data_IF_171648340874
#
_entry.id   IF_171648340874
#
_cell.length_a   1.000
_cell.length_b   1.000
_cell.length_c   1.000
_cell.angle_alpha   90.00
_cell.angle_beta   90.00
_cell.angle_gamma   90.00
#
_symmetry.space_group_name_H-M   'P 1'
#
loop_
_entity.id
_entity.type
_entity.pdbx_description
1 polymer ?
#
# COMPACT_ATOMS: atom_id res chain seq x y z
N UNK A 1 -48.03 9.01 42.97
CA UNK A 1 -48.81 10.31 43.60
C UNK A 1 -47.70 10.22 44.63
N UNK A 2 -46.86 11.72 44.74
CA UNK A 2 -46.37 12.31 46.13
C UNK A 2 -45.01 11.41 46.27
N UNK A 3 -43.71 12.10 46.29
CA UNK A 3 -43.10 13.34 46.89
C UNK A 3 -42.17 14.10 46.19
N UNK A 4 -41.88 15.60 46.72
CA UNK A 4 -40.56 16.06 46.46
C UNK A 4 -39.41 16.08 47.05
N UNK A 5 -38.62 16.67 46.80
CA UNK A 5 -37.03 17.71 47.11
C UNK A 5 -36.51 17.32 48.85
N UNK A 6 -35.22 16.70 48.53
CA UNK A 6 -34.61 17.79 49.43
C UNK A 6 -32.48 17.39 49.00
N UNK A 7 -32.09 18.83 49.13
CA UNK A 7 -30.67 18.54 48.59
C UNK A 7 -29.76 17.93 50.63
N UNK A 8 -28.16 17.57 49.20
CA UNK A 8 -27.14 18.11 50.81
C UNK A 8 -25.81 18.36 50.19
N UNK A 9 -25.36 19.26 50.55
CA UNK A 9 -23.75 19.73 50.88
C UNK A 9 -23.08 19.38 51.46
N UNK A 10 -21.80 19.30 50.96
CA UNK A 10 -20.67 19.28 51.79
C UNK A 10 -19.66 20.33 51.41
N UNK A 11 -19.24 21.17 52.28
CA UNK A 11 -18.25 21.86 52.27
C UNK A 11 -16.63 21.68 52.38
N UNK A 12 -15.79 21.72 51.76
CA UNK A 12 -14.55 22.66 52.14
C UNK A 12 -13.33 22.31 53.16
N UNK A 13 -12.02 22.50 53.01
CA UNK A 13 -11.59 23.70 52.70
C UNK A 13 -10.31 23.51 51.54
N UNK A 14 -10.05 24.48 51.07
CA UNK A 14 -9.13 26.03 51.19
C UNK A 14 -7.91 26.35 50.94
N UNK A 15 -7.20 26.96 50.46
CA UNK A 15 -5.80 27.81 50.39
C UNK A 15 -4.64 27.30 50.00
N UNK A 16 -4.22 27.54 48.42
CA UNK A 16 -2.88 28.57 49.12
C UNK A 16 -3.03 28.96 47.95
N UNK A 17 -2.57 30.95 47.77
CA UNK A 17 -2.64 32.00 47.44
C UNK A 17 -1.32 32.80 47.46
N UNK A 18 -0.93 33.36 46.19
CA UNK A 18 0.29 34.42 45.76
C UNK A 18 1.10 34.10 44.54
N UNK A 19 1.19 34.46 43.09
CA UNK A 19 1.14 35.88 42.87
C UNK A 19 0.45 36.27 41.41
N UNK A 20 -0.14 37.33 41.28
CA UNK A 20 -0.23 37.57 40.26
C UNK A 20 0.94 38.76 39.65
N UNK A 21 1.47 38.87 38.34
CA UNK A 21 1.76 40.04 38.06
C UNK A 21 1.17 40.06 36.07
N UNK A 22 0.43 41.44 36.73
CA UNK A 22 -0.04 42.12 35.09
C UNK A 22 0.73 42.94 34.36
N UNK A 23 0.92 42.77 33.06
CA UNK A 23 0.69 43.78 31.91
C UNK A 23 0.38 42.99 30.74
N UNK A 24 -0.45 44.13 29.89
CA UNK A 24 -1.30 44.05 28.76
C UNK A 24 -0.13 43.48 27.43
N UNK A 25 -1.35 43.07 26.59
CA UNK A 25 -1.59 43.34 25.06
C UNK A 25 -2.28 42.52 23.64
N UNK A 26 -2.82 42.41 22.96
CA UNK A 26 -3.27 42.13 22.17
C UNK A 26 -4.37 40.92 21.85
N UNK A 27 -4.77 41.63 20.80
CA UNK A 27 -5.95 40.62 20.27
C UNK A 27 -5.17 39.47 19.25
N UNK A 28 -5.16 37.94 19.02
CA UNK A 28 -5.51 37.25 18.27
C UNK A 28 -5.61 36.14 17.96
N UNK A 29 -6.89 35.68 17.82
CA UNK A 29 -7.70 34.46 17.46
C UNK A 29 -6.98 34.06 16.34
N UNK A 30 -6.25 32.69 16.39
CA UNK A 30 -5.61 31.65 15.32
C UNK A 30 -6.63 31.07 14.80
N UNK A 31 -7.13 31.62 14.18
CA UNK A 31 -7.87 30.67 12.75
C UNK A 31 -6.68 29.94 11.70
N UNK A 32 -6.75 28.48 12.07
CA UNK A 32 -5.85 27.71 11.01
C UNK A 32 -6.60 26.45 10.56
N UNK A 33 -7.57 26.67 9.33
CA UNK A 33 -7.54 25.55 8.68
C UNK A 33 -6.37 25.95 7.93
N UNK A 34 -5.42 25.09 7.89
CA UNK A 34 -4.58 25.33 6.63
C UNK A 34 -5.03 24.00 5.66
N UNK A 35 -5.01 24.28 4.22
CA UNK A 35 -4.27 23.39 3.22
C UNK A 35 -3.10 22.91 3.28
N UNK A 36 -2.53 21.85 3.88
CA UNK A 36 -1.12 21.41 3.27
C UNK A 36 -1.65 20.84 2.16
N UNK A 37 -0.57 21.52 0.58
CA UNK A 37 -0.15 21.32 -0.26
C UNK A 37 1.00 21.00 0.21
N UNK A 38 1.34 19.75 0.74
CA UNK A 38 2.52 18.64 0.08
C UNK A 38 3.38 19.19 -0.70
N UNK A 39 4.33 20.01 -0.78
CA UNK A 39 5.88 20.58 -1.99
C UNK A 39 6.83 20.36 -1.30
N UNK A 40 7.39 18.84 -2.03
CA UNK A 40 8.78 18.76 -1.71
C UNK A 40 9.06 18.58 -2.67
N UNK A 41 9.85 18.73 -3.69
CA UNK A 41 11.44 18.87 -4.19
C UNK A 41 11.60 17.66 -5.32
N UNK A 42 11.31 17.61 -7.03
CA UNK A 42 12.50 17.05 -7.23
C UNK A 42 13.38 17.82 -7.52
N UNK A 43 15.04 17.75 -7.80
CA UNK A 43 15.55 18.25 -8.03
C UNK A 43 16.02 17.95 -9.51
N UNK A 44 16.12 19.31 -10.20
CA UNK A 44 16.81 19.56 -11.52
C UNK A 44 18.02 20.74 -11.43
N UNK A 45 19.35 20.55 -11.36
CA UNK A 45 19.79 21.36 -11.39
C UNK A 45 19.69 22.53 -12.83
N UNK A 46 20.05 24.04 -12.77
CA UNK A 46 20.03 24.76 -12.91
C UNK A 46 21.54 25.00 -13.87
N UNK A 47 21.72 25.06 -15.04
CA UNK A 47 22.27 26.00 -15.83
C UNK A 47 21.89 26.74 -16.81
N UNK A 48 22.18 28.08 -16.23
CA UNK A 48 21.60 29.43 -16.80
C UNK A 48 22.46 29.50 -17.96
N UNK A 49 21.39 29.49 -19.22
CA UNK A 49 22.33 30.85 -20.67
C UNK A 49 21.15 31.16 -20.95
N UNK A 50 20.71 32.84 -21.03
CA UNK A 50 20.38 33.34 -21.97
C UNK A 50 19.11 33.25 -22.95
N UNK A 51 18.23 34.25 -23.14
CA UNK A 51 17.27 35.22 -23.88
C UNK A 51 16.04 34.52 -24.69
N UNK A 52 15.15 35.15 -24.12
CA UNK A 52 14.21 36.11 -25.29
C UNK A 52 13.31 35.07 -26.25
N UNK A 53 12.04 35.72 -26.14
CA UNK A 53 10.91 35.49 -27.59
C UNK A 53 9.70 34.95 -27.37
N UNK A 54 8.80 34.82 -27.36
CA UNK A 54 7.52 34.68 -27.53
C UNK A 54 8.10 33.89 -29.10
N UNK A 55 7.64 32.71 -29.48
CA UNK A 55 6.27 32.32 -30.25
C UNK A 55 5.92 31.34 -30.13
N UNK A 56 4.47 30.51 -30.65
CA UNK A 56 4.27 29.39 -30.99
C UNK A 56 4.47 28.28 -32.04
N UNK A 57 4.88 26.91 -31.52
CA UNK A 57 4.73 26.01 -32.38
C UNK A 57 3.81 25.10 -32.30
N UNK A 58 3.22 24.23 -32.80
CA UNK A 58 1.78 23.03 -33.02
C UNK A 58 3.54 21.90 -33.48
N UNK A 59 3.36 20.97 -33.98
CA UNK A 59 2.31 19.83 -33.82
C UNK A 59 3.17 18.42 -33.21
N UNK A 60 2.21 17.60 -33.02
CA UNK A 60 1.86 16.13 -34.26
C UNK A 60 1.08 15.07 -33.99
N UNK A 61 0.95 14.98 -35.55
CA UNK A 61 -0.56 14.67 -35.80
C UNK A 61 -0.80 12.70 -35.84
N UNK A 62 -1.99 12.81 -36.42
CA UNK A 62 -2.44 11.62 -37.09
C UNK A 62 -3.27 11.34 -37.91
N UNK A 63 -3.33 11.48 -39.17
CA UNK A 63 -4.27 12.13 -40.33
C UNK A 63 -5.57 10.45 -40.39
N UNK A 64 -6.62 11.10 -41.31
CA UNK A 64 -7.33 10.09 -41.99
C UNK A 64 -8.78 10.77 -42.27
N UNK A 65 -9.22 11.41 -43.09
CA UNK A 65 -8.92 11.63 -44.49
C UNK A 65 -10.21 12.31 -45.18
N UNK A 66 -10.09 12.76 -46.51
CA UNK A 66 -10.83 13.13 -47.67
C UNK A 66 -12.29 14.27 -47.85
N UNK A 67 -12.38 15.31 -47.92
CA UNK A 67 -12.58 15.30 -49.49
C UNK A 67 -13.17 16.73 -49.67
N UNK A 68 -12.39 17.40 -50.60
CA UNK A 68 -12.83 17.92 -52.09
C UNK A 68 -13.61 19.59 -51.64
N UNK A 69 -12.79 20.83 -52.22
CA UNK A 69 -13.08 21.57 -53.19
C UNK A 69 -14.56 21.97 -53.59
N UNK A 70 -14.09 23.43 -53.38
CA UNK A 70 -14.80 24.94 -54.35
C UNK A 70 -16.22 24.81 -54.56
N UNK A 71 -16.69 26.13 -54.58
CA UNK A 71 -17.62 26.90 -55.06
C UNK A 71 -18.06 28.27 -54.78
N UNK A 72 -18.28 29.28 -55.06
CA UNK A 72 -17.92 31.03 -54.99
C UNK A 72 -19.31 31.47 -55.30
N UNK A 73 -18.78 32.85 -54.63
CA UNK A 73 -20.09 33.70 -54.84
C UNK A 73 -21.53 34.01 -54.49
N UNK A 74 -21.67 35.23 -53.57
CA UNK A 74 -22.59 36.31 -54.30
C UNK A 74 -22.69 37.26 -53.39
N UNK A 75 -22.36 38.25 -53.23
CA UNK A 75 -21.95 39.63 -52.36
C UNK A 75 -23.84 40.09 -53.12
N UNK A 76 -24.47 40.50 -51.65
CA UNK A 76 -25.68 41.37 -52.05
C UNK A 76 -25.78 42.31 -50.55
N UNK A 77 -25.56 43.82 -51.06
CA UNK A 77 -25.69 44.50 -50.44
C UNK A 77 -27.25 45.06 -49.77
N UNK A 78 -26.44 45.24 -48.25
CA UNK A 78 -26.92 46.90 -47.52
C UNK A 78 -28.18 46.97 -46.82
N UNK A 79 -28.75 46.65 -45.36
CA UNK A 79 -28.73 47.90 -45.09
C UNK A 79 -28.74 47.86 -43.24
N UNK A 80 -28.34 49.28 -42.93
CA UNK A 80 -28.29 48.96 -41.04
C UNK A 80 -29.66 49.38 -40.68
N UNK A 81 -29.95 48.61 -39.29
CA UNK A 81 -30.27 49.09 -38.01
C UNK A 81 -29.42 48.69 -37.00
N UNK A 82 -28.84 49.55 -36.53
CA UNK A 82 -28.75 49.90 -34.81
C UNK A 82 -29.64 49.60 -34.16
N UNK A 83 -29.40 48.12 -33.48
CA UNK A 83 -30.11 48.48 -31.97
C UNK A 83 -28.98 47.46 -30.87
N UNK A 84 -28.74 48.28 -29.80
CA UNK A 84 -27.77 47.90 -29.13
C UNK A 84 -28.22 46.83 -28.57
N UNK A 85 -27.39 45.31 -28.76
CA UNK A 85 -27.56 44.25 -27.44
C UNK A 85 -27.21 44.92 -26.49
N UNK A 86 -28.03 45.16 -25.12
CA UNK A 86 -27.21 45.17 -23.74
C UNK A 86 -27.69 43.58 -23.71
N UNK A 87 -27.58 42.61 -23.95
CA UNK A 87 -27.50 41.10 -23.61
C UNK A 87 -26.69 40.60 -22.39
N UNK A 88 -26.58 41.20 -20.79
CA UNK A 88 -25.30 40.26 -20.27
C UNK A 88 -25.42 39.34 -20.16
N UNK A 89 -24.39 38.16 -20.88
CA UNK A 89 -23.94 36.78 -21.12
C UNK A 89 -24.60 36.11 -20.10
N UNK A 90 -25.56 35.57 -19.67
CA UNK A 90 -25.92 34.43 -18.92
C UNK A 90 -24.87 33.55 -19.13
N UNK A 91 -24.12 33.61 -17.85
CA UNK A 91 -23.28 32.69 -17.44
C UNK A 91 -24.18 31.04 -17.71
N UNK A 92 -23.64 30.22 -18.51
CA UNK A 92 -24.45 28.70 -18.55
C UNK A 92 -22.89 28.36 -17.53
N UNK A 93 -23.95 27.69 -16.74
CA UNK A 93 -22.87 26.63 -15.63
C UNK A 93 -22.45 25.85 -16.78
N UNK A 94 -20.80 25.52 -16.69
CA UNK A 94 -20.28 24.64 -17.40
C UNK A 94 -20.86 23.48 -16.83
N UNK A 95 -22.01 23.10 -17.79
CA UNK A 95 -22.42 22.09 -18.30
C UNK A 95 -21.55 20.76 -18.73
N UNK A 96 -21.46 19.47 -17.75
CA UNK A 96 -20.52 18.28 -18.04
C UNK A 96 -21.84 17.52 -19.22
N UNK A 97 -20.92 17.50 -20.23
CA UNK A 97 -22.16 16.31 -21.28
C UNK A 97 -21.49 15.29 -20.75
N UNK A 98 -22.96 14.52 -20.24
CA UNK A 98 -23.22 13.12 -19.65
C UNK A 98 -22.45 12.04 -20.25
N UNK A 99 -22.49 12.35 -21.52
CA UNK A 99 -21.94 10.74 -22.41
C UNK A 99 -20.37 10.90 -22.66
N UNK A 100 -20.11 12.22 -22.38
CA UNK A 100 -18.31 12.66 -22.28
C UNK A 100 -17.58 12.35 -21.18
N UNK A 101 -18.06 12.71 -19.73
CA UNK A 101 -18.09 13.02 -19.08
C UNK A 101 -16.91 13.91 -18.77
N UNK A 102 -16.23 14.35 -17.63
CA UNK A 102 -15.02 14.98 -17.56
C UNK A 102 -13.99 14.24 -18.07
N UNK A 103 -13.02 14.95 -19.31
CA UNK A 103 -11.78 14.17 -20.01
C UNK A 103 -10.59 14.46 -18.67
N UNK A 104 -10.75 15.15 -18.15
CA UNK A 104 -10.11 15.49 -16.84
C UNK A 104 -10.23 14.17 -15.59
N UNK A 105 -8.84 13.86 -15.83
CA UNK A 105 -8.58 12.76 -14.40
C UNK A 105 -7.86 13.31 -13.49
N UNK A 106 -8.61 14.61 -12.30
CA UNK A 106 -9.11 14.95 -11.42
C UNK A 106 -8.47 14.10 -10.33
N UNK A 107 -8.03 14.54 -9.43
CA UNK A 107 -8.43 13.66 -7.59
C UNK A 107 -9.84 14.09 -7.32
N UNK A 108 -10.25 12.96 -6.54
CA UNK A 108 -11.75 12.98 -6.13
C UNK A 108 -11.63 12.00 -4.64
N UNK A 109 -10.70 12.67 -3.96
CA UNK A 109 -11.00 11.96 -2.46
C UNK A 109 -11.99 12.86 -1.26
N UNK A 110 -12.43 12.24 -0.65
CA UNK A 110 -12.98 12.16 0.41
C UNK A 110 -12.51 11.58 1.54
N UNK A 111 -12.30 12.60 2.57
CA UNK A 111 -12.77 11.75 4.00
C UNK A 111 -13.36 12.29 5.25
N UNK A 112 -14.14 11.48 5.81
CA UNK A 112 -14.90 11.48 6.78
C UNK A 112 -14.49 11.18 7.94
N UNK A 113 -14.62 11.75 9.38
CA UNK A 113 -14.72 11.58 10.39
C UNK A 113 -15.89 11.77 11.53
N UNK A 114 -16.31 10.87 11.56
CA UNK A 114 -17.93 10.70 12.19
C UNK A 114 -18.48 9.96 12.71
N UNK A 115 -20.08 10.03 13.16
CA UNK A 115 -20.77 8.64 13.68
C UNK A 115 -21.33 8.02 13.01
N UNK A 116 -21.32 7.04 13.28
CA UNK A 116 -22.10 5.36 12.09
C UNK A 116 -23.95 6.06 12.74
N UNK A 117 -24.57 6.45 11.90
CA UNK A 117 -26.20 6.49 11.86
C UNK A 117 -26.89 5.27 11.87
N UNK A 118 -26.84 4.70 10.49
CA UNK A 118 -27.46 2.89 10.10
C UNK A 118 -26.61 2.35 10.58
N UNK A 119 -26.41 1.24 10.87
CA UNK A 119 -25.61 0.06 10.87
C UNK A 119 -25.05 -0.63 9.23
N UNK A 120 -24.10 -0.97 8.82
CA UNK A 120 -23.67 -1.36 8.31
C UNK A 120 -24.60 -3.00 7.37
N UNK A 121 -25.17 -2.47 6.06
CA UNK A 121 -25.68 -3.54 5.52
C UNK A 121 -25.28 -4.28 4.12
N UNK A 122 -24.84 -5.49 4.16
CA UNK A 122 -24.03 -5.86 2.63
C UNK A 122 -25.15 -6.08 2.43
N UNK A 123 -25.32 -5.88 0.70
CA UNK A 123 -26.25 -6.34 -0.30
C UNK A 123 -25.52 -6.82 -1.62
N UNK A 124 -25.92 -8.28 -2.15
CA UNK A 124 -25.74 -8.43 -3.29
C UNK A 124 -26.01 -7.76 -4.60
N UNK A 125 -25.37 -7.48 -5.22
CA UNK A 125 -25.65 -6.82 -6.92
C UNK A 125 -26.11 -7.44 -7.47
N UNK A 126 -26.56 -7.20 -8.97
CA UNK A 126 -26.88 -8.07 -10.11
C UNK A 126 -25.80 -8.59 -10.62
N UNK A 127 -24.65 -7.87 -10.44
CA UNK A 127 -23.40 -8.87 -11.04
C UNK A 127 -22.86 -9.91 -10.30
N UNK A 128 -23.21 -10.37 -8.75
CA UNK A 128 -22.85 -10.85 -8.05
C UNK A 128 -21.92 -10.32 -7.15
N UNK A 129 -21.49 -9.16 -7.29
CA UNK A 129 -20.44 -8.52 -6.01
C UNK A 129 -21.22 -8.08 -4.69
N UNK A 130 -20.51 -8.00 -3.78
CA UNK A 130 -21.05 -7.58 -2.24
C UNK A 130 -20.91 -6.46 -2.35
N UNK A 131 -22.00 -5.36 -2.09
CA UNK A 131 -21.70 -4.14 -1.42
C UNK A 131 -22.09 -3.69 0.15
N UNK A 132 -21.25 -2.98 0.74
CA UNK A 132 -21.49 -2.33 2.10
C UNK A 132 -22.03 -1.38 1.98
N UNK A 133 -23.22 -1.08 2.71
CA UNK A 133 -23.53 0.31 2.55
C UNK A 133 -23.88 0.89 4.11
N UNK A 134 -23.55 1.87 4.52
CA UNK A 134 -23.80 2.44 5.96
C UNK A 134 -23.85 4.07 5.82
N UNK A 135 -24.34 4.87 6.54
CA UNK A 135 -24.35 6.20 6.72
C UNK A 135 -23.84 6.77 8.18
N UNK A 136 -22.98 7.86 7.75
CA UNK A 136 -21.65 8.78 8.92
C UNK A 136 -22.37 9.88 9.06
N UNK A 137 -22.85 10.26 10.15
CA UNK A 137 -23.06 11.68 10.60
C UNK A 137 -21.75 12.98 11.36
N UNK A 138 -21.84 13.32 10.79
CA UNK A 138 -20.84 14.57 10.72
C UNK A 138 -21.66 16.00 11.44
N UNK A 139 -21.31 16.60 12.25
CA UNK A 139 -21.61 17.75 13.01
C UNK A 139 -21.76 18.61 11.76
N UNK A 140 -22.98 19.37 11.11
CA UNK A 140 -22.97 20.57 10.75
C UNK A 140 -22.45 21.63 10.81
N UNK A 141 -22.64 22.53 9.71
CA UNK A 141 -22.33 23.93 9.87
C UNK A 141 -23.87 24.60 10.46
N UNK A 142 -23.72 25.49 11.59
CA UNK A 142 -24.73 26.76 12.05
C UNK A 142 -24.32 28.20 11.45
N UNK A 143 -25.16 28.57 11.08
CA UNK A 143 -25.16 30.03 10.96
C UNK A 143 -24.82 30.89 12.38
N UNK A 144 -23.28 31.46 12.02
CA UNK A 144 -23.07 32.20 13.46
C UNK A 144 -24.03 33.26 13.63
N UNK A 145 -24.50 33.91 11.93
CA UNK A 145 -25.03 35.31 12.14
C UNK A 145 -26.52 35.76 12.83
N UNK A 146 -27.09 33.98 13.38
CA UNK A 146 -28.43 34.31 14.02
C UNK A 146 -28.02 33.82 15.48
N UNK A 147 -27.48 34.19 16.58
CA UNK A 147 -27.41 35.02 17.63
C UNK A 147 -28.84 34.69 18.42
N UNK A 148 -28.84 33.23 18.49
CA UNK A 148 -29.89 32.62 19.33
C UNK A 148 -29.63 31.77 20.73
N UNK A 149 -30.19 31.17 21.79
CA UNK A 149 -29.80 30.68 22.91
C UNK A 149 -28.52 29.90 22.67
N UNK A 150 -28.04 29.38 23.57
CA UNK A 150 -27.00 28.35 23.49
C UNK A 150 -27.26 26.97 23.17
N UNK A 151 -28.28 26.43 23.41
CA UNK A 151 -29.10 25.60 23.22
C UNK A 151 -29.62 24.74 21.81
N UNK A 152 -29.04 25.67 20.71
CA UNK A 152 -29.75 25.75 19.33
C UNK A 152 -29.44 24.36 18.54
N UNK A 153 -30.02 22.73 18.32
CA UNK A 153 -29.66 22.29 17.84
C UNK A 153 -29.05 22.22 16.66
N UNK A 154 -27.92 21.45 16.47
CA UNK A 154 -26.23 21.63 15.79
C UNK A 154 -27.16 20.84 14.16
N UNK A 155 -27.46 21.39 13.06
CA UNK A 155 -27.88 20.55 12.22
C UNK A 155 -27.10 19.22 12.17
N UNK A 156 -27.36 18.22 11.86
CA UNK A 156 -26.31 16.94 11.38
C UNK A 156 -26.12 16.55 9.99
N UNK A 157 -25.13 16.55 9.08
CA UNK A 157 -24.91 16.21 8.24
C UNK A 157 -24.94 14.79 7.82
N UNK A 158 -25.36 13.89 6.95
CA UNK A 158 -25.40 12.67 6.46
C UNK A 158 -24.48 12.39 5.52
N UNK A 159 -23.82 11.51 5.36
CA UNK A 159 -23.27 11.38 4.09
C UNK A 159 -22.95 9.53 4.12
N UNK A 160 -23.23 9.22 2.99
CA UNK A 160 -23.50 7.74 2.39
C UNK A 160 -22.29 7.21 1.84
N UNK A 161 -22.05 6.06 2.79
CA UNK A 161 -20.63 5.61 2.30
C UNK A 161 -20.98 4.43 1.95
N UNK A 162 -20.82 3.80 0.76
CA UNK A 162 -20.62 2.65 -0.42
C UNK A 162 -19.10 1.75 -0.39
N UNK A 163 -19.27 0.70 0.02
CA UNK A 163 -18.36 -0.35 0.06
C UNK A 163 -18.20 -1.41 -0.67
N UNK A 164 -17.16 -0.97 -2.06
CA UNK A 164 -17.35 -2.33 -2.93
C UNK A 164 -16.07 -3.14 -2.49
N UNK A 165 -15.54 -3.09 -1.74
CA UNK A 165 -14.59 -4.01 -1.00
C UNK A 165 -14.87 -4.96 -0.69
N UNK A 166 -14.78 -6.23 -0.63
CA UNK A 166 -15.63 -7.25 -0.32
C UNK A 166 -14.93 -7.73 1.44
N UNK A 167 -13.78 -7.61 1.53
CA UNK A 167 -12.85 -7.78 3.08
C UNK A 167 -12.99 -6.85 3.87
N UNK A 168 -13.00 -5.28 3.19
CA UNK A 168 -14.03 -4.27 3.93
C UNK A 168 -14.98 -4.11 3.97
N UNK A 169 -16.00 -4.31 3.40
CA UNK A 169 -17.70 -5.08 3.48
C UNK A 169 -17.93 -5.75 4.77
N UNK A 170 -16.86 -6.73 4.55
CA UNK A 170 -17.13 -8.01 5.87
C UNK A 170 -16.23 -7.66 7.00
N UNK A 171 -15.76 -6.74 7.31
CA UNK A 171 -14.88 -5.88 8.07
C UNK A 171 -15.69 -4.66 8.83
N UNK A 172 -16.51 -3.71 8.16
CA UNK A 172 -17.44 -3.00 8.36
C UNK A 172 -18.78 -3.64 8.79
N UNK A 173 -19.16 -4.64 8.43
CA UNK A 173 -20.38 -5.54 8.83
C UNK A 173 -19.82 -5.90 10.94
N UNK A 174 -18.87 -6.33 10.85
CA UNK A 174 -18.60 -6.93 12.03
C UNK A 174 -17.93 -6.11 13.04
N UNK A 175 -17.18 -4.89 12.45
CA UNK A 175 -17.17 -4.34 13.91
C UNK A 175 -17.55 -3.04 13.84
N UNK A 176 -18.05 -2.24 12.79
CA UNK A 176 -18.63 -1.37 13.12
C UNK A 176 -20.50 -1.24 13.35
N UNK A 177 -20.12 -0.08 14.78
CA UNK A 177 -21.75 -0.60 15.37
C UNK A 177 -21.90 0.45 15.37
N UNK A 178 -23.48 1.11 15.20
CA UNK A 178 -24.76 2.14 15.60
C UNK A 178 -23.82 3.09 16.26
N UNK A 179 -24.14 4.64 16.40
CA UNK A 179 -23.23 5.06 17.04
C UNK A 179 -21.77 5.30 17.46
N UNK A 180 -20.67 4.18 16.90
CA UNK A 180 -19.28 4.49 16.86
C UNK A 180 -18.67 5.02 16.30
N UNK A 181 -17.82 5.89 16.46
CA UNK A 181 -16.94 6.91 16.37
C UNK A 181 -15.86 6.35 14.55
N UNK A 182 -15.98 6.69 13.55
CA UNK A 182 -15.46 6.00 12.74
C UNK A 182 -14.85 6.99 11.61
N UNK A 183 -13.66 6.33 11.10
CA UNK A 183 -12.33 7.24 9.84
C UNK A 183 -12.76 6.73 8.42
N UNK A 184 -13.14 7.30 7.23
CA UNK A 184 -14.04 6.80 6.16
C UNK A 184 -12.70 7.65 5.09
N UNK A 185 -12.29 6.79 4.31
CA UNK A 185 -11.66 7.27 3.48
C UNK A 185 -12.11 6.81 1.98
N UNK A 186 -12.40 7.22 1.04
CA UNK A 186 -12.76 7.25 -0.18
C UNK A 186 -13.22 7.99 -1.54
N UNK A 187 -13.39 7.90 -2.19
CA UNK A 187 -13.90 8.62 -3.67
C UNK A 187 -14.88 9.21 -3.78
N UNK A 188 -15.57 10.62 -3.90
CA UNK A 188 -16.60 10.67 -4.52
C UNK A 188 -17.35 10.57 -5.25
N UNK A 189 -18.17 9.59 -5.21
CA UNK A 189 -18.91 9.16 -6.96
C UNK A 189 -20.41 9.53 -6.18
N UNK A 190 -21.20 9.65 -7.76
CA UNK A 190 -22.37 10.24 -7.83
C UNK A 190 -22.93 8.62 -8.62
N UNK A 191 -23.84 8.01 -8.28
CA UNK A 191 -24.70 7.01 -8.84
C UNK A 191 -26.12 7.77 -9.32
N UNK A 192 -26.34 7.41 -10.57
CA UNK A 192 -27.36 7.91 -10.94
C UNK A 192 -28.11 6.60 -11.23
N UNK A 193 -29.67 6.52 -11.02
CA UNK A 193 -30.83 5.36 -10.93
C UNK A 193 -32.12 5.90 -11.07
N UNK A 194 -32.96 5.35 -11.93
CA UNK A 194 -34.37 5.32 -12.63
C UNK A 194 -34.99 4.97 -11.00
N UNK A 195 -35.43 5.43 -10.69
CA UNK A 195 -36.60 5.33 -9.66
C UNK A 195 -37.89 4.41 -10.10
N UNK A 196 -38.07 3.47 -10.75
CA UNK A 196 -39.22 2.67 -10.85
C UNK A 196 -40.34 2.81 -10.42
N UNK A 197 -40.50 3.67 -9.41
CA UNK A 197 -42.06 3.73 -9.14
C UNK A 197 -42.48 5.23 -10.00
N UNK A 198 -41.36 6.23 -9.85
CA UNK A 198 -41.81 7.88 -10.22
C UNK A 198 -41.35 7.93 -11.58
N UNK A 199 -40.25 6.91 -12.76
CA UNK A 199 -39.49 7.14 -13.78
C UNK A 199 -38.44 8.39 -14.03
N UNK A 200 -38.57 9.00 -12.54
CA UNK A 200 -37.60 9.81 -12.48
C UNK A 200 -36.07 9.50 -12.19
N UNK A 201 -35.49 10.14 -12.94
CA UNK A 201 -33.71 9.89 -13.31
C UNK A 201 -33.13 10.18 -11.27
N UNK A 202 -32.50 9.82 -10.87
CA UNK A 202 -32.13 10.18 -9.22
C UNK A 202 -30.80 10.45 -9.05
N UNK A 203 -30.09 11.52 -9.11
CA UNK A 203 -28.57 11.56 -8.54
C UNK A 203 -28.09 11.66 -7.24
N UNK A 204 -27.41 10.42 -6.70
CA UNK A 204 -27.02 10.26 -5.47
C UNK A 204 -25.48 10.28 -4.82
N UNK A 205 -25.23 11.37 -4.70
CA UNK A 205 -23.44 11.26 -3.98
C UNK A 205 -23.61 10.51 -3.18
N UNK A 206 -22.03 9.69 -3.38
CA UNK A 206 -21.56 8.57 -2.17
C UNK A 206 -20.36 8.70 -2.32
N UNK A 207 -19.78 8.55 -1.08
CA UNK A 207 -18.16 8.16 -0.28
C UNK A 207 -18.48 6.68 -1.10
N UNK A 208 -17.65 6.10 -2.09
CA UNK A 208 -16.84 4.81 -2.74
C UNK A 208 -15.86 4.46 -1.94
N UNK A 209 -15.46 3.50 -1.23
CA UNK A 209 -14.82 2.67 -1.41
C UNK A 209 -14.57 1.86 -1.86
N UNK A 210 -13.11 1.80 -2.63
CA UNK A 210 -12.97 0.73 -3.56
C UNK A 210 -11.46 0.14 -3.51
N UNK A 211 -10.21 0.72 -3.87
CA UNK A 211 -9.38 -0.06 -3.62
C UNK A 211 -8.49 0.65 -2.56
N UNK A 212 -7.91 1.98 -2.99
CA UNK A 212 -7.04 2.87 -1.72
C UNK A 212 -8.02 3.06 -0.72
N UNK A 213 -9.40 2.93 -0.49
CA UNK A 213 -9.81 3.35 0.56
C UNK A 213 -9.54 2.72 1.62
N UNK A 214 -10.34 3.64 2.97
CA UNK A 214 -9.55 3.11 4.34
C UNK A 214 -10.90 2.75 5.20
N UNK A 215 -11.03 2.29 6.16
CA UNK A 215 -12.44 2.53 7.10
C UNK A 215 -11.49 1.84 8.41
N UNK A 216 -11.72 2.60 9.39
CA UNK A 216 -11.31 2.56 10.88
C UNK A 216 -12.04 3.31 11.83
N UNK A 217 -12.29 2.39 12.83
CA UNK A 217 -13.33 2.57 14.08
C UNK A 217 -12.50 3.17 15.06
N UNK A 218 -13.16 4.26 15.82
CA UNK A 218 -12.33 5.44 16.49
C UNK A 218 -12.67 4.92 17.44
N UNK A 219 -11.97 4.76 18.81
CA UNK A 219 -12.09 4.32 19.55
C UNK A 219 -12.07 5.58 21.06
N UNK A 220 -13.01 5.70 22.16
CA UNK A 220 -12.78 7.04 22.61
C UNK A 220 -11.41 6.99 23.72
N UNK A 221 -10.25 7.51 23.77
CA UNK A 221 -9.17 7.79 24.48
C UNK A 221 -7.64 7.31 23.86
N UNK A 222 -7.65 6.65 21.97
CA UNK A 222 -7.00 6.75 21.66
C UNK A 222 -6.20 8.28 20.48
N UNK A 223 -5.48 8.83 20.90
CA UNK A 223 -5.07 9.88 19.84
C UNK A 223 -4.51 9.18 18.32
N UNK A 224 -5.07 9.77 17.23
CA UNK A 224 -4.92 9.45 16.13
C UNK A 224 -3.48 9.05 15.53
N UNK A 225 -2.61 9.40 16.37
CA UNK A 225 -1.51 9.65 16.07
C UNK A 225 -0.61 8.27 16.08
N UNK A 226 -0.96 7.58 16.96
CA UNK A 226 -0.31 6.06 17.41
C UNK A 226 -0.77 4.83 16.87
N UNK A 227 -2.00 5.03 15.78
CA UNK A 227 -2.44 3.41 15.30
C UNK A 227 -1.55 4.12 14.45
N UNK A 228 -0.87 2.77 14.21
CA UNK A 228 0.10 2.35 13.04
C UNK A 228 -0.91 1.39 11.99
N UNK A 229 -0.79 1.29 10.82
CA UNK A 229 -1.33 0.51 9.64
C UNK A 229 -1.15 -1.02 10.43
N UNK A 230 0.11 -0.88 10.84
CA UNK A 230 0.08 -2.25 11.19
C UNK A 230 -0.61 -2.61 12.39
N UNK A 231 -1.38 -2.46 13.08
CA UNK A 231 -2.44 -2.71 14.09
C UNK A 231 -3.45 -3.16 13.78
N UNK A 232 -3.67 -2.56 12.57
CA UNK A 232 -4.93 -2.80 11.64
C UNK A 232 -5.01 -3.97 10.69
N UNK A 233 -3.86 -4.14 10.12
CA UNK A 233 -2.93 -5.76 9.87
C UNK A 233 -3.51 -6.54 10.63
N UNK A 234 -2.95 -6.23 11.33
CA UNK A 234 -2.99 -7.35 12.99
C UNK A 234 -4.52 -7.92 12.92
N UNK A 235 -5.52 -7.00 13.06
CA UNK A 235 -6.95 -7.09 13.36
C UNK A 235 -7.72 -7.70 11.95
N UNK A 236 -7.23 -7.42 10.77
CA UNK A 236 -7.55 -7.78 9.88
C UNK A 236 -6.89 -9.41 9.42
N UNK A 237 -5.42 -9.61 9.71
CA UNK A 237 -4.88 -10.80 9.84
C UNK A 237 -5.15 -12.37 10.19
N UNK A 238 -6.46 -12.01 10.73
CA UNK A 238 -7.31 -12.71 11.45
C UNK A 238 -8.36 -13.12 10.33
N UNK A 239 -8.41 -13.23 8.82
CA UNK A 239 -9.03 -13.75 7.82
C UNK A 239 -7.87 -13.78 6.91
N UNK A 240 -6.91 -15.30 6.61
CA UNK A 240 -6.85 -16.30 7.73
C UNK A 240 -5.43 -16.81 7.60
N UNK A 241 -5.01 -16.33 8.80
CA UNK A 241 -3.49 -16.66 8.85
C UNK A 241 -3.36 -18.23 8.86
N UNK A 242 -2.23 -18.98 8.27
CA UNK A 242 -2.67 -20.45 8.19
C UNK A 242 -2.14 -20.86 9.62
N UNK A 243 -2.63 -22.39 9.56
CA UNK A 243 -2.72 -22.95 10.74
C UNK A 243 -0.99 -23.13 10.71
N UNK A 244 -0.57 -23.18 12.26
CA UNK A 244 1.31 -23.42 12.55
C UNK A 244 1.42 -24.76 11.65
N UNK A 245 2.61 -24.14 11.09
CA UNK A 245 3.09 -25.82 10.75
C UNK A 245 4.07 -26.33 11.45
N UNK A 246 3.85 -27.17 12.06
CA UNK A 246 4.60 -27.80 13.13
C UNK A 246 5.08 -26.66 14.20
N UNK A 247 6.21 -26.07 14.68
CA UNK A 247 6.42 -25.40 15.14
C UNK A 247 6.63 -23.65 15.10
N UNK A 248 6.18 -23.63 13.23
CA UNK A 248 6.23 -22.00 12.88
C UNK A 248 5.18 -21.57 13.10
N UNK A 249 4.97 -20.67 12.99
CA UNK A 249 3.52 -19.52 12.61
C UNK A 249 4.08 -18.83 11.12
N UNK A 250 2.76 -19.26 10.58
CA UNK A 250 2.53 -18.95 9.15
C UNK A 250 2.23 -17.29 8.83
N UNK A 251 2.76 -16.48 9.04
CA UNK A 251 2.25 -15.10 8.91
C UNK A 251 1.42 -14.71 7.94
N UNK A 252 0.22 -14.02 7.50
CA UNK A 252 -0.13 -13.19 6.11
C UNK A 252 0.80 -12.84 5.71
N UNK A 253 0.92 -12.33 4.36
CA UNK A 253 0.18 -13.24 3.03
C UNK A 253 0.86 -14.35 2.76
N UNK A 254 1.91 -15.01 3.72
CA UNK A 254 2.42 -16.27 3.51
C UNK A 254 1.21 -17.57 3.53
N UNK A 255 1.06 -18.42 2.33
CA UNK A 255 0.18 -19.53 1.81
C UNK A 255 0.13 -20.71 1.93
N UNK A 256 -0.03 -21.34 2.76
CA UNK A 256 0.14 -22.68 2.94
C UNK A 256 -0.76 -23.93 2.14
N UNK A 257 -2.15 -23.34 1.73
CA UNK A 257 -3.51 -23.67 1.67
C UNK A 257 -4.37 -23.12 1.06
N UNK A 258 -5.44 -23.47 -0.09
CA UNK A 258 -5.78 -22.68 -1.04
C UNK A 258 -7.13 -21.27 -0.20
N UNK A 259 -7.66 -21.97 1.34
CA UNK A 259 -8.33 -21.97 2.23
C UNK A 259 -7.61 -21.06 3.39
N UNK A 260 -5.93 -20.74 2.79
CA UNK A 260 -5.28 -19.42 4.13
C UNK A 260 -3.97 -19.08 3.67
N UNK A 261 -3.91 -17.55 4.28
CA UNK A 261 -3.21 -16.44 3.42
C UNK A 261 -3.22 -16.11 2.11
N UNK A 262 -2.97 -15.86 1.34
CA UNK A 262 -2.75 -15.14 -0.19
C UNK A 262 -2.09 -16.11 -1.23
N UNK A 263 -2.84 -16.65 -1.99
CA UNK A 263 -2.36 -17.76 -2.84
C UNK A 263 -0.91 -17.73 -3.54
N UNK A 264 -0.58 -16.03 -4.23
CA UNK A 264 0.51 -15.56 -4.64
C UNK A 264 1.54 -16.24 -4.09
N UNK A 265 1.68 -15.91 -2.53
CA UNK A 265 2.83 -16.41 -1.47
C UNK A 265 2.90 -17.58 -0.97
N UNK A 266 2.87 -18.61 -1.49
CA UNK A 266 2.72 -19.92 -1.30
C UNK A 266 3.82 -20.56 -0.60
N UNK A 267 3.64 -21.04 0.30
CA UNK A 267 5.10 -21.86 1.07
C UNK A 267 4.10 -23.28 1.58
N UNK A 268 4.87 -24.51 1.52
CA UNK A 268 4.21 -25.41 1.80
C UNK A 268 4.44 -26.16 3.17
N UNK A 269 3.38 -26.92 3.42
CA UNK A 269 3.39 -26.81 4.81
C UNK A 269 3.44 -29.05 4.89
N UNK A 270 5.01 -29.61 4.64
CA UNK A 270 4.55 -30.70 5.01
C UNK A 270 5.02 -31.61 6.23
N UNK A 271 4.40 -32.68 6.86
CA UNK A 271 4.50 -33.18 8.09
C UNK A 271 4.96 -32.67 8.83
N UNK A 272 4.78 -31.03 9.12
CA UNK A 272 5.45 -30.30 10.28
C UNK A 272 6.12 -29.54 10.19
N UNK A 273 7.16 -29.72 8.51
CA UNK A 273 7.59 -29.19 8.41
C UNK A 273 7.47 -27.67 7.21
N UNK A 274 8.24 -26.65 7.31
CA UNK A 274 7.39 -25.63 6.16
C UNK A 274 9.15 -25.32 5.40
N UNK A 275 7.98 -25.54 4.04
CA UNK A 275 9.00 -25.87 2.95
C UNK A 275 8.70 -24.87 1.46
N UNK A 276 9.69 -24.11 0.99
CA UNK A 276 9.64 -23.08 0.15
C UNK A 276 10.12 -23.90 -1.62
N UNK A 277 8.71 -24.04 -2.26
CA UNK A 277 9.30 -24.49 -4.06
C UNK A 277 9.81 -23.56 -4.49
N UNK A 278 10.84 -23.71 -5.31
CA UNK A 278 12.43 -23.20 -5.92
C UNK A 278 10.99 -23.25 -7.37
N UNK A 279 11.31 -22.35 -8.22
CA UNK A 279 10.63 -22.88 -9.59
C UNK A 279 11.60 -23.80 -10.50
N UNK A 280 12.81 -24.21 -9.67
CA UNK A 280 13.49 -25.40 -10.40
C UNK A 280 12.80 -26.53 -9.70
N UNK A 281 12.08 -26.17 -9.10
CA UNK A 281 11.38 -28.03 -8.80
C UNK A 281 12.00 -28.30 -7.17
N UNK A 282 12.78 -28.05 -6.61
CA UNK A 282 13.72 -28.02 -5.55
C UNK A 282 12.38 -27.60 -3.64
N UNK A 283 12.70 -28.04 -3.78
CA UNK A 283 12.38 -27.85 -1.71
C UNK A 283 12.68 -27.52 -0.83
N UNK A 284 12.87 -25.97 -0.63
CA UNK A 284 13.99 -25.69 0.73
C UNK A 284 13.27 -25.70 1.80
N UNK A 285 13.91 -26.03 2.84
CA UNK A 285 13.35 -25.75 4.70
C UNK A 285 13.23 -24.37 4.95
N UNK A 286 12.22 -24.02 5.23
CA UNK A 286 12.26 -22.74 6.05
C UNK A 286 12.28 -22.88 7.45
N UNK A 287 13.85 -21.91 7.70
CA UNK A 287 14.27 -22.42 9.02
C UNK A 287 13.34 -21.14 9.88
N UNK A 288 13.29 -19.71 9.78
CA UNK A 288 12.57 -18.50 9.82
C UNK A 288 11.87 -17.66 9.69
N UNK A 289 10.95 -17.09 10.21
CA UNK A 289 10.34 -16.25 9.50
C UNK A 289 9.91 -15.12 10.19
N UNK A 290 10.24 -13.84 9.43
CA UNK A 290 10.43 -12.58 10.27
C UNK A 290 8.94 -11.39 9.68
N UNK A 291 8.06 -11.54 9.99
CA UNK A 291 6.43 -10.97 9.13
C UNK A 291 7.28 -9.20 9.12
N UNK A 292 7.37 -8.72 10.21
CA UNK A 292 7.76 -7.73 10.54
C UNK A 292 8.65 -6.70 9.28
N UNK A 293 9.94 -7.58 8.76
CA UNK A 293 10.83 -7.18 7.67
C UNK A 293 10.49 -7.82 6.30
N UNK A 294 8.85 -8.28 6.39
CA UNK A 294 8.59 -9.38 4.69
C UNK A 294 9.60 -10.28 4.74
N UNK A 295 10.06 -10.85 5.16
CA UNK A 295 11.61 -11.68 4.98
C UNK A 295 11.67 -13.11 6.24
N UNK A 296 11.95 -14.37 5.37
CA UNK A 296 12.34 -15.57 5.49
C UNK A 296 13.53 -16.10 5.26
N UNK A 297 14.13 -16.62 5.90
CA UNK A 297 14.99 -17.48 6.29
C UNK A 297 14.97 -19.29 5.49
N UNK A 298 15.56 -20.04 3.93
CA UNK A 298 15.26 -21.20 3.76
C UNK A 298 17.12 -21.94 4.17
N UNK A 299 16.78 -23.01 3.97
CA UNK A 299 18.08 -23.66 4.60
C UNK A 299 19.11 -24.13 3.47
N UNK A 300 20.07 -23.49 3.16
CA UNK A 300 21.02 -23.92 1.53
C UNK A 300 20.68 -25.40 1.30
N UNK A 301 21.08 -25.55 0.35
CA UNK A 301 20.96 -26.86 -0.06
C UNK A 301 22.30 -28.00 0.68
N UNK A 302 22.00 -29.01 0.43
CA UNK A 302 23.03 -30.12 1.49
C UNK A 302 24.21 -30.56 -0.37
N UNK A 303 25.59 -30.86 0.67
CA UNK A 303 26.62 -30.92 -0.13
C UNK A 303 26.53 -32.41 0.20
N UNK A 304 26.90 -33.65 -0.76
CA UNK A 304 26.74 -34.69 -0.72
C UNK A 304 28.24 -34.84 0.24
N UNK A 305 28.07 -35.75 1.03
CA UNK A 305 29.24 -36.47 2.13
C UNK A 305 30.31 -36.83 0.73
N UNK A 306 31.55 -36.53 0.56
CA UNK A 306 32.97 -36.60 0.05
C UNK A 306 33.05 -36.55 -1.52
N UNK A 307 31.55 -35.30 -1.86
CA UNK A 307 31.80 -34.78 -3.03
C UNK A 307 31.51 -33.45 -3.22
N UNK A 308 31.68 -32.48 -4.22
CA UNK A 308 31.28 -31.28 -3.80
C UNK A 308 29.92 -30.79 -4.57
N UNK A 309 29.25 -31.87 -4.57
CA UNK A 309 27.71 -31.51 -5.26
C UNK A 309 26.77 -31.02 -4.18
N UNK A 310 26.10 -29.89 -4.59
CA UNK A 310 24.83 -29.52 -4.11
C UNK A 310 23.83 -30.55 -4.17
N UNK A 311 23.17 -31.08 -3.45
CA UNK A 311 21.22 -31.62 -3.51
C UNK A 311 20.63 -30.98 -4.98
N UNK A 312 20.68 -30.07 -5.07
CA UNK A 312 19.92 -29.51 -6.29
C UNK A 312 20.96 -28.71 -7.66
N UNK A 313 22.45 -29.59 -7.61
CA UNK A 313 22.66 -29.25 -8.73
C UNK A 313 22.09 -29.60 -10.14
N UNK A 314 21.26 -30.75 -9.98
CA UNK A 314 20.33 -31.44 -11.00
C UNK A 314 19.49 -30.64 -11.83
N UNK A 315 18.95 -29.40 -10.93
CA UNK A 315 17.77 -28.37 -11.12
C UNK A 315 18.27 -27.20 -11.61
N UNK A 316 19.82 -26.92 -11.50
CA UNK A 316 20.43 -25.99 -11.60
C UNK A 316 20.96 -24.78 -10.55
N UNK A 317 20.46 -25.24 -9.46
CA UNK A 317 20.42 -24.25 -7.86
C UNK A 317 18.88 -23.75 -7.86
N UNK A 318 19.06 -22.99 -6.99
CA UNK A 318 18.10 -21.89 -6.45
C UNK A 318 17.35 -20.48 -7.75
N UNK A 319 16.17 -21.11 -8.18
CA UNK A 319 16.08 -20.34 -9.08
C UNK A 319 14.34 -19.54 -8.50
N UNK A 320 14.09 -18.38 -8.98
CA UNK A 320 12.89 -18.05 -8.17
C UNK A 320 12.11 -17.41 -9.73
N UNK A 321 10.92 -17.88 -9.69
CA UNK A 321 9.82 -17.21 -10.56
C UNK A 321 9.56 -15.53 -10.93
N UNK A 322 10.05 -14.52 -12.26
CA UNK A 322 10.35 -13.69 -12.22
C UNK A 322 8.46 -12.68 -11.96
N UNK A 323 7.77 -13.56 -11.78
CA UNK A 323 6.40 -13.08 -11.64
C UNK A 323 5.95 -12.93 -9.85
N UNK A 324 6.75 -14.02 -9.25
CA UNK A 324 6.44 -13.87 -8.01
C UNK A 324 6.88 -12.90 -7.11
N UNK A 325 6.08 -12.73 -6.10
CA UNK A 325 6.68 -11.67 -5.63
C UNK A 325 8.04 -11.99 -4.25
N UNK A 326 8.76 -12.83 -4.79
CA UNK A 326 9.78 -13.33 -3.70
C UNK A 326 11.24 -12.39 -4.31
N UNK A 327 11.99 -12.51 -4.22
CA UNK A 327 13.58 -11.47 -4.26
C UNK A 327 14.36 -12.55 -3.06
N UNK A 328 15.74 -12.83 -3.68
CA UNK A 328 16.85 -13.35 -3.13
C UNK A 328 17.70 -11.39 -2.33
N UNK A 329 17.34 -11.36 -0.96
CA UNK A 329 17.78 -10.34 -0.61
C UNK A 329 18.97 -10.00 -0.75
N UNK A 330 19.78 -8.95 -0.27
CA UNK A 330 21.22 -8.59 -0.64
C UNK A 330 22.28 -8.95 0.53
N UNK A 331 21.55 -9.13 1.78
CA UNK A 331 22.14 -9.73 2.95
C UNK A 331 22.88 -11.14 2.76
N UNK A 332 22.77 -11.74 1.36
CA UNK A 332 23.22 -13.16 1.30
C UNK A 332 24.77 -12.64 0.90
N UNK A 333 25.53 -13.36 1.59
CA UNK A 333 26.97 -14.06 1.02
C UNK A 333 26.65 -15.18 0.67
N UNK A 334 26.91 -15.55 -0.66
CA UNK A 334 27.05 -17.04 -1.45
C UNK A 334 28.24 -17.16 -1.68
N UNK A 335 28.86 -18.30 -1.32
CA UNK A 335 30.10 -19.16 -1.83
C UNK A 335 29.63 -20.27 -2.68
N UNK A 336 30.36 -19.88 -3.86
CA UNK A 336 30.37 -21.57 -4.68
C UNK A 336 31.76 -22.05 -5.03
N UNK A 337 31.52 -23.53 -5.20
CA UNK A 337 32.03 -24.12 -4.84
C UNK A 337 32.76 -25.14 -5.92
N UNK A 338 34.00 -25.97 -6.11
CA UNK A 338 34.23 -26.63 -7.03
C UNK A 338 33.60 -26.16 -8.70
N UNK A 339 34.21 -24.94 -8.92
CA UNK A 339 33.97 -24.11 -10.13
C UNK A 339 35.10 -24.49 -11.12
N UNK A 340 34.65 -24.14 -11.88
CA UNK A 340 35.95 -23.94 -13.29
C UNK A 340 36.25 -22.64 -13.59
N UNK A 341 37.39 -22.14 -14.26
CA UNK A 341 38.58 -21.19 -14.27
C UNK A 341 37.53 -20.13 -15.15
N UNK A 342 36.47 -20.76 -15.96
CA UNK A 342 35.75 -19.63 -16.61
C UNK A 342 34.56 -19.28 -15.70
N UNK A 343 34.61 -18.83 -14.32
CA UNK A 343 33.84 -18.42 -13.14
C UNK A 343 35.17 -16.88 -13.20
N UNK A 344 36.40 -16.85 -13.25
CA UNK A 344 37.25 -15.68 -12.89
C UNK A 344 36.95 -14.80 -13.97
N UNK A 345 35.97 -15.27 -15.06
CA UNK A 345 35.37 -13.87 -15.89
C UNK A 345 34.39 -13.01 -15.32
N UNK A 346 33.90 -13.86 -14.50
CA UNK A 346 32.51 -12.64 -13.00
C UNK A 346 33.99 -11.92 -12.01
N UNK A 347 33.03 -11.03 -11.14
CA UNK A 347 33.90 -10.13 -10.64
C UNK A 347 33.48 -11.04 -9.29
N UNK A 348 33.84 -12.07 -9.11
CA UNK A 348 34.06 -12.33 -7.52
C UNK A 348 35.42 -12.71 -6.94
N UNK A 349 35.11 -12.77 -5.78
CA UNK A 349 36.23 -13.16 -4.35
C UNK A 349 36.24 -14.23 -4.02
N UNK A 350 37.28 -14.56 -5.02
CA UNK A 350 37.88 -16.32 -4.98
C UNK A 350 38.95 -15.89 -4.49
N UNK A 351 39.89 -14.80 -3.67
CA UNK A 351 41.01 -14.67 -2.78
C UNK A 351 41.31 -16.30 -1.62
N UNK A 352 42.55 -16.52 -1.33
CA UNK A 352 42.80 -17.05 -0.07
C UNK A 352 42.07 -17.13 1.10
N UNK A 353 41.79 -15.40 1.12
CA UNK A 353 40.98 -14.85 2.65
C UNK A 353 39.53 -15.07 2.56
N UNK A 354 38.95 -15.47 1.28
CA UNK A 354 37.48 -15.51 0.65
C UNK A 354 37.00 -16.40 1.85
N UNK A 355 35.54 -16.01 2.15
CA UNK A 355 35.14 -16.92 3.09
C UNK A 355 34.58 -18.26 3.02
N UNK A 356 34.76 -18.48 1.45
CA UNK A 356 34.49 -19.71 1.35
C UNK A 356 35.48 -20.62 1.67
N UNK A 357 36.98 -20.61 1.23
CA UNK A 357 38.08 -21.39 1.90
C UNK A 357 38.12 -21.91 3.57
N UNK A 358 37.43 -20.61 4.05
CA UNK A 358 36.68 -21.30 5.76
C UNK A 358 35.81 -22.32 6.19
N UNK A 359 34.79 -21.90 4.91
CA UNK A 359 33.96 -23.11 4.90
C UNK A 359 34.62 -24.10 4.67
N UNK A 360 35.80 -24.70 3.75
CA UNK A 360 36.17 -25.76 3.30
C UNK A 360 37.13 -26.60 4.38
N UNK A 361 37.14 -26.04 5.51
CA UNK A 361 37.69 -26.48 6.69
C UNK A 361 36.77 -27.06 7.99
N UNK A 362 35.73 -26.91 7.34
CA UNK A 362 34.47 -27.35 8.21
C UNK A 362 33.72 -28.90 7.53
N UNK A 363 33.10 -29.75 8.64
CA UNK A 363 32.86 -31.25 8.05
C UNK A 363 32.32 -30.93 6.54
N UNK A 364 31.20 -30.57 6.53
CA UNK A 364 30.17 -30.17 5.71
C UNK A 364 31.14 -29.28 4.11
N UNK A 365 32.43 -28.94 4.56
CA UNK A 365 32.79 -28.18 2.96
C UNK A 365 33.96 -29.18 2.72
N UNK A 366 34.79 -30.14 4.05
CA UNK A 366 35.40 -30.56 3.45
C UNK A 366 35.85 -31.71 2.36
N UNK A 367 34.61 -32.00 1.55
CA UNK A 367 34.19 -32.86 0.26
C UNK A 367 34.76 -31.81 -0.85
N UNK A 368 35.16 -30.84 -0.94
CA UNK A 368 34.86 -29.40 -1.23
C UNK A 368 36.64 -28.77 -1.60
N UNK A 369 37.64 -29.39 -0.78
CA UNK A 369 38.87 -28.80 -0.14
C UNK A 369 39.80 -29.07 -1.77
N UNK A 370 40.24 -28.01 -1.60
CA UNK A 370 41.17 -27.94 -2.58
C UNK A 370 40.27 -27.55 -4.36
N UNK A 371 39.43 -27.48 -4.13
CA UNK A 371 39.03 -26.72 -5.49
C UNK A 371 38.69 -25.37 -6.03
N UNK A 372 38.43 -24.86 -6.75
CA UNK A 372 38.61 -23.87 -7.05
C UNK A 372 36.91 -22.73 -6.10
N UNK A 373 37.17 -22.08 -5.89
CA UNK A 373 36.18 -21.80 -4.61
C UNK A 373 36.24 -19.92 -4.95
N UNK A 374 34.68 -19.41 -4.73
CA UNK A 374 34.67 -18.70 -5.05
C UNK A 374 33.55 -17.60 -4.30
N UNK A 375 33.60 -16.51 -3.39
CA UNK A 375 32.31 -15.58 -2.84
C UNK A 375 32.03 -14.63 -3.02
N UNK A 376 30.46 -14.11 -3.32
CA UNK A 376 30.11 -12.73 -3.61
C UNK A 376 29.16 -12.44 -2.04
N UNK A 377 29.24 -11.09 -1.88
CA UNK A 377 27.76 -10.62 -1.92
C UNK A 377 26.58 -10.63 -2.66
N UNK A 378 25.35 -11.18 -2.63
CA UNK A 378 24.28 -10.83 -3.62
C UNK A 378 23.97 -9.52 -3.75
N UNK A 379 24.41 -8.73 -5.14
CA UNK A 379 23.62 -7.56 -5.77
C UNK A 379 22.65 -7.80 -5.94
N UNK A 380 21.89 -6.61 -5.86
CA UNK A 380 20.20 -6.53 -6.17
C UNK A 380 20.15 -6.35 -7.85
N UNK A 381 20.79 -5.83 -8.27
CA UNK A 381 20.64 -5.58 -9.72
C UNK A 381 20.78 -6.57 -11.06
N UNK A 382 21.82 -7.82 -10.96
CA UNK A 382 21.68 -9.07 -11.90
C UNK A 382 21.22 -10.04 -11.43
N UNK A 383 21.09 -10.52 -9.98
CA UNK A 383 20.77 -11.84 -10.44
C UNK A 383 20.04 -12.27 -8.95
N UNK A 384 18.71 -11.07 -8.70
CA UNK A 384 17.63 -11.00 -7.52
C UNK A 384 17.04 -12.55 -7.26
N UNK A 385 16.66 -13.36 -8.89
CA UNK A 385 16.32 -13.88 -8.45
C UNK A 385 16.71 -16.06 -8.71
N UNK A 386 17.84 -15.78 -8.49
CA UNK A 386 18.69 -17.12 -8.85
C UNK A 386 20.01 -16.91 -8.59
N UNK A 387 20.10 -18.42 -7.76
CA UNK A 387 21.70 -18.51 -7.79
C UNK A 387 22.09 -20.05 -8.29
N UNK A 388 23.21 -19.45 -9.37
CA UNK A 388 22.80 -20.98 -10.54
C UNK A 388 24.21 -21.57 -10.05
N UNK A 389 23.91 -23.22 -9.94
CA UNK A 389 25.21 -23.80 -10.44
C UNK A 389 24.75 -25.22 -11.61
N UNK A 390 25.82 -25.54 -11.83
CA UNK A 390 25.98 -26.41 -13.04
C UNK A 390 27.29 -27.11 -13.33
N UNK A 391 27.53 -28.29 -13.72
CA UNK A 391 28.30 -28.53 -14.67
C UNK A 391 29.04 -27.80 -15.53
N UNK A 392 30.56 -27.38 -15.32
CA UNK A 392 31.22 -26.89 -15.99
C UNK A 392 31.22 -25.22 -15.97
N UNK A 393 30.02 -25.21 -14.46
CA UNK A 393 30.17 -24.03 -13.74
C UNK A 393 30.89 -23.75 -12.34
N UNK A 394 29.94 -23.89 -11.62
CA UNK A 394 30.43 -24.37 -9.86
C UNK A 394 29.61 -25.15 -9.85
N UNK A 395 29.83 -26.36 -9.09
CA UNK A 395 29.12 -27.28 -8.60
C UNK A 395 28.21 -27.62 -7.24
N UNK A 396 28.35 -27.03 -6.54
CA UNK A 396 27.77 -26.68 -5.29
C UNK A 396 28.13 -25.58 -5.01
N UNK A 397 26.82 -24.50 -3.60
CA UNK A 397 26.88 -23.54 -3.12
C UNK A 397 26.30 -23.84 -1.84
N UNK A 398 26.91 -22.89 -0.91
CA UNK A 398 26.10 -22.19 0.47
C UNK A 398 26.01 -21.12 0.34
N UNK A 399 25.37 -20.63 1.65
CA UNK A 399 25.20 -19.09 1.56
C UNK A 399 24.90 -18.89 2.92
N UNK A 400 25.80 -17.63 3.86
CA UNK A 400 25.45 -17.22 4.86
C UNK A 400 24.48 -15.69 4.61
N UNK A 401 23.90 -15.78 5.68
CA UNK A 401 22.88 -14.35 6.43
C UNK A 401 23.82 -13.58 6.97
N UNK A 402 23.76 -11.87 6.24
CA UNK A 402 24.57 -11.15 7.32
C UNK A 402 25.64 -11.46 8.05
N UNK A 403 26.93 -11.96 6.76
CA UNK A 403 28.42 -12.24 7.41
C UNK A 403 28.97 -11.15 7.67
N UNK A 404 29.21 -11.24 8.96
CA UNK A 404 30.50 -9.68 9.33
C UNK A 404 31.60 -10.32 9.00
N UNK A 405 32.33 -8.75 8.60
CA UNK A 405 33.73 -9.50 8.21
C UNK A 405 34.79 -9.85 9.30
N UNK A 406 35.55 -10.60 9.55
CA UNK A 406 36.22 -11.28 10.52
C UNK A 406 35.42 -12.05 11.59
N UNK A 407 34.23 -12.84 11.19
CA UNK A 407 33.22 -13.24 12.02
C UNK A 407 34.26 -14.88 12.31
N UNK A 408 33.79 -15.67 13.43
CA UNK A 408 34.52 -17.10 13.11
C UNK A 408 33.36 -17.99 12.67
N UNK A 409 33.78 -18.83 11.86
CA UNK A 409 32.84 -19.77 11.25
C UNK A 409 31.92 -20.23 12.15
N UNK A 410 31.97 -21.10 13.33
CA UNK A 410 31.07 -21.40 14.48
C UNK A 410 29.38 -20.48 14.14
N UNK A 411 30.13 -18.87 14.22
CA UNK A 411 28.98 -18.19 14.70
C UNK A 411 27.91 -17.81 13.23
N UNK A 412 28.61 -17.95 11.86
CA UNK A 412 27.57 -18.23 10.85
C UNK A 412 26.29 -18.34 11.15
N UNK A 413 24.89 -17.89 10.19
CA UNK A 413 23.73 -17.90 10.22
C UNK A 413 23.85 -18.93 8.64
N UNK A 414 23.89 -19.95 8.82
CA UNK A 414 23.56 -20.42 7.46
C UNK A 414 22.23 -20.46 6.76
N UNK A 415 22.13 -20.20 5.41
CA UNK A 415 20.11 -19.85 5.36
C UNK A 415 20.69 -19.11 4.32
N UNK A 416 19.85 -18.83 3.60
CA UNK A 416 19.18 -18.02 2.35
C UNK A 416 18.18 -17.29 3.10
N UNK A 417 18.52 -15.88 2.72
CA UNK A 417 17.42 -14.85 3.10
C UNK A 417 16.56 -14.42 1.47
N UNK A 418 15.17 -15.16 1.87
CA UNK A 418 14.29 -14.63 0.73
C UNK A 418 13.50 -13.32 1.53
N UNK A 419 13.45 -12.20 0.35
CA UNK A 419 12.60 -11.18 1.03
C UNK A 419 11.22 -11.34 0.04
N UNK A 420 9.96 -10.75 0.37
CA UNK A 420 8.83 -10.88 -0.35
C UNK A 420 7.93 -9.71 -0.29
N UNK A 421 7.46 -9.03 -1.59
CA UNK A 421 6.70 -7.71 -1.51
C UNK A 421 5.75 -7.72 -0.53
N UNK A 422 5.24 -6.24 -0.43
CA UNK A 422 3.91 -6.06 0.61
C UNK A 422 2.75 -6.64 -0.44
N UNK A 423 1.65 -6.95 -0.45
CA UNK A 423 0.43 -7.46 -0.85
C UNK A 423 -0.07 -5.38 -1.02
N UNK A 424 0.15 -5.09 -2.16
CA UNK A 424 -0.59 -3.74 -2.64
C UNK A 424 -2.25 -3.81 -1.92
#
# INVERSE_FOLDING_TARGET
>A
MWIRETREWLRLPSSYVLLATTSLWGLQMINSARFFVDDEFSRCENLVDVQRNLNSCYSTASFDGENEKVGKINEGEEELDDEFFTAKPELQPQGVDPRRGWGFRGVHKAIICGKIGQAPVQKILRNGQTVTIFTVGTGGMFDQRIVGSKDLPKPAQWHRIAVHNELLGAYAVQQLVKNSSVYVEGDIETRVYNDSINGEVKNVPEICVRRDGKIHLMKSGESISNISFEELLAQVSALVACPKCGRMEVPYPLSTSDGCGNSSYRVYCNSGILEFLSAGGFYYKILSINPKAYKFIISPPLILNNTCYSSDLTLGGLTLDENSPFNISTHNTVMLLNCSENILLSPLNCSSNSPCRQFEEMEQGSGCKDTLCCSFLKDSAMTSHRIRVRVGGCTAYTSVVDLKPGASVDSWNFGIELQWLPSN
#
